data_IF_194397080810
#
_entry.id   IF_194397080810
#
_cell.length_a   1.000
_cell.length_b   1.000
_cell.length_c   1.000
_cell.angle_alpha   90.00
_cell.angle_beta   90.00
_cell.angle_gamma   90.00
#
_symmetry.space_group_name_H-M   'P 1'
#
loop_
_entity.id
_entity.type
_entity.pdbx_description
1 polymer ?
#
# COMPACT_ATOMS: atom_id res chain seq x y z
N UNK A 1 38.22 21.62 56.05
CA UNK A 1 36.93 22.78 55.58
C UNK A 1 36.11 21.99 54.28
N UNK A 2 35.00 21.21 54.69
CA UNK A 2 34.47 20.57 53.41
C UNK A 2 33.10 21.42 52.75
N UNK A 3 33.26 22.08 51.67
CA UNK A 3 32.45 23.09 50.72
C UNK A 3 31.15 21.71 50.90
N UNK A 4 30.36 22.34 51.48
CA UNK A 4 29.04 21.51 50.90
C UNK A 4 28.47 22.09 49.78
N UNK A 5 28.40 20.79 48.96
CA UNK A 5 28.44 21.72 47.10
C UNK A 5 26.15 21.42 47.58
N UNK A 6 25.72 22.42 47.72
CA UNK A 6 24.04 22.97 47.38
C UNK A 6 24.02 22.15 45.86
N UNK A 7 23.31 21.01 46.22
CA UNK A 7 22.68 20.58 44.86
C UNK A 7 21.24 21.00 45.04
N UNK A 8 20.70 21.63 44.49
CA UNK A 8 19.56 22.26 43.84
C UNK A 8 18.72 21.29 43.19
N UNK A 9 17.50 20.61 44.09
CA UNK A 9 16.86 19.51 43.55
C UNK A 9 15.89 19.97 42.45
N UNK A 10 14.79 19.24 41.61
CA UNK A 10 13.79 19.36 41.23
C UNK A 10 12.86 19.64 42.33
N UNK A 11 11.83 20.59 42.63
CA UNK A 11 10.91 20.72 43.60
C UNK A 11 9.45 19.71 42.72
N UNK A 12 9.10 18.50 43.40
CA UNK A 12 7.71 17.95 42.87
C UNK A 12 6.92 18.57 42.61
N UNK A 13 6.42 19.63 42.69
CA UNK A 13 5.74 20.84 41.57
C UNK A 13 6.07 20.72 40.67
N UNK A 14 7.36 21.20 39.99
CA UNK A 14 8.20 21.39 38.62
C UNK A 14 8.16 20.20 37.93
N UNK A 15 7.95 19.05 38.63
CA UNK A 15 8.16 17.47 37.61
C UNK A 15 6.37 17.52 37.21
N UNK A 16 5.52 17.56 38.20
CA UNK A 16 4.23 17.60 38.06
C UNK A 16 3.53 18.45 37.05
N UNK A 17 3.71 19.53 36.71
CA UNK A 17 3.73 20.66 36.31
C UNK A 17 3.97 20.21 34.27
N UNK A 18 5.18 20.00 34.33
CA UNK A 18 5.62 19.31 33.32
C UNK A 18 5.23 18.03 32.24
N UNK A 19 4.88 16.54 33.46
CA UNK A 19 4.24 15.86 32.63
C UNK A 19 2.74 16.35 32.53
N UNK A 20 2.16 16.94 32.93
CA UNK A 20 0.95 18.06 32.92
C UNK A 20 1.05 18.30 31.36
N UNK A 21 2.05 18.61 31.23
CA UNK A 21 1.90 19.64 29.96
C UNK A 21 2.49 18.48 28.77
N UNK A 22 3.33 17.58 28.87
CA UNK A 22 3.36 16.74 27.89
C UNK A 22 2.13 15.94 27.72
N UNK A 23 1.10 15.25 28.90
CA UNK A 23 0.04 14.56 28.96
C UNK A 23 -0.86 15.13 28.01
N UNK A 24 -0.92 16.85 27.63
CA UNK A 24 -1.83 17.37 27.13
C UNK A 24 -1.43 17.25 25.43
N UNK A 25 0.02 17.76 25.44
CA UNK A 25 0.40 17.86 23.86
C UNK A 25 0.48 16.35 23.59
N UNK A 26 0.65 14.99 23.86
CA UNK A 26 0.43 13.98 23.45
C UNK A 26 -0.74 13.39 23.29
N UNK A 27 -2.41 13.87 24.03
CA UNK A 27 -3.18 13.92 24.08
C UNK A 27 -4.00 14.07 22.49
N UNK A 28 -2.96 15.20 21.65
CA UNK A 28 -3.37 16.17 20.99
C UNK A 28 -2.88 15.36 19.51
N UNK A 29 -0.94 14.77 19.60
CA UNK A 29 -0.35 14.50 18.76
C UNK A 29 -0.83 12.58 18.39
N UNK A 30 -1.09 12.31 19.13
CA UNK A 30 -1.67 10.95 18.98
C UNK A 30 -1.89 10.77 17.31
N UNK A 31 -3.61 11.18 17.39
CA UNK A 31 -4.61 11.20 16.71
C UNK A 31 -4.24 11.75 15.16
N UNK A 32 -3.46 12.84 15.03
CA UNK A 32 -2.84 13.40 14.27
C UNK A 32 -1.96 12.82 13.32
N UNK A 33 -1.06 12.18 14.63
CA UNK A 33 -0.04 11.52 13.94
C UNK A 33 -0.21 10.29 13.15
N UNK A 34 -1.31 9.53 13.81
CA UNK A 34 -1.60 7.90 13.09
C UNK A 34 -2.80 8.40 12.18
N UNK A 35 -3.25 8.98 11.85
CA UNK A 35 -3.89 9.81 10.32
C UNK A 35 -2.75 10.28 9.64
N UNK A 36 -1.57 10.79 9.60
CA UNK A 36 -0.67 11.22 8.51
C UNK A 36 0.03 9.89 8.24
N UNK A 37 0.51 8.95 9.58
CA UNK A 37 0.70 7.87 9.40
C UNK A 37 0.51 7.15 8.17
N UNK A 38 -0.77 6.85 8.21
CA UNK A 38 -1.89 6.08 7.28
C UNK A 38 -2.07 6.93 5.87
N UNK A 39 -1.85 7.79 5.90
CA UNK A 39 -1.74 8.50 4.53
C UNK A 39 -0.37 8.24 3.63
N UNK A 40 0.85 8.13 4.47
CA UNK A 40 1.79 8.06 3.96
C UNK A 40 2.09 6.43 3.46
N UNK A 41 1.50 5.32 4.61
CA UNK A 41 1.30 3.91 3.81
C UNK A 41 0.57 3.79 2.43
N UNK A 42 -0.82 4.35 2.56
CA UNK A 42 -1.76 4.09 1.20
C UNK A 42 -0.89 4.82 0.14
N UNK A 43 0.14 5.90 0.28
CA UNK A 43 0.91 6.21 -0.73
C UNK A 43 1.62 5.61 -1.24
N UNK A 44 2.66 4.94 -0.07
CA UNK A 44 3.52 3.85 -0.53
C UNK A 44 2.89 2.61 -1.42
N UNK A 45 1.65 2.17 -0.62
CA UNK A 45 0.81 0.68 -1.50
C UNK A 45 0.69 1.36 -2.70
N UNK A 46 0.12 2.50 -3.01
CA UNK A 46 -0.39 2.76 -4.49
C UNK A 46 1.11 3.19 -4.91
N UNK A 47 2.10 3.88 -4.69
CA UNK A 47 3.55 3.87 -5.52
C UNK A 47 3.97 2.03 -6.02
N UNK A 48 3.91 1.17 -5.20
CA UNK A 48 3.77 -0.29 -5.26
C UNK A 48 3.39 -1.05 -6.43
N UNK A 49 2.14 -0.86 -6.11
CA UNK A 49 0.62 -1.26 -7.17
C UNK A 49 1.07 -0.63 -8.02
N UNK A 50 1.22 0.86 -8.80
CA UNK A 50 1.71 0.90 -10.30
C UNK A 50 2.82 0.60 -10.67
N UNK A 51 3.85 0.28 -10.14
CA UNK A 51 5.02 -0.56 -9.91
C UNK A 51 4.58 -1.98 -10.98
N UNK A 52 4.17 -2.37 -9.56
CA UNK A 52 3.30 -4.18 -10.18
C UNK A 52 2.97 -4.12 -11.54
N UNK A 53 1.45 -2.73 -11.78
CA UNK A 53 1.14 -2.88 -12.81
C UNK A 53 1.83 -2.60 -13.86
N UNK A 54 3.00 -1.78 -14.07
CA UNK A 54 3.92 -1.70 -14.83
C UNK A 54 4.61 -2.37 -15.43
N UNK A 55 5.39 -3.33 -14.91
CA UNK A 55 5.89 -4.46 -15.00
C UNK A 55 4.64 -5.69 -15.55
N UNK A 56 3.78 -5.65 -14.94
CA UNK A 56 3.15 -6.48 -15.80
C UNK A 56 2.56 -6.40 -17.12
N UNK A 57 2.20 -4.72 -17.21
CA UNK A 57 2.72 -4.42 -18.58
C UNK A 57 3.30 -4.70 -19.50
N UNK A 58 4.67 -4.73 -18.79
CA UNK A 58 5.84 -5.00 -19.96
C UNK A 58 5.67 -6.72 -20.25
N UNK A 59 5.65 -7.17 -18.84
CA UNK A 59 5.25 -8.59 -19.52
C UNK A 59 4.66 -9.51 -20.41
N UNK A 60 3.04 -8.98 -20.52
CA UNK A 60 2.40 -8.73 -21.39
C UNK A 60 2.83 -8.12 -22.84
N UNK A 61 3.08 -7.49 -22.78
CA UNK A 61 3.81 -6.70 -24.02
C UNK A 61 5.29 -7.53 -24.80
N UNK A 62 5.63 -8.26 -24.22
CA UNK A 62 7.25 -8.82 -24.21
C UNK A 62 6.36 -10.48 -24.91
N UNK A 63 5.85 -10.83 -23.89
CA UNK A 63 5.43 -12.49 -23.91
C UNK A 63 4.14 -13.08 -24.24
N UNK A 64 3.14 -12.24 -23.70
CA UNK A 64 1.90 -12.29 -24.40
C UNK A 64 0.95 -11.89 -25.03
N UNK A 65 1.42 -11.00 -25.80
CA UNK A 65 0.94 -10.22 -27.37
C UNK A 65 0.78 -11.07 -28.20
N UNK A 66 1.42 -12.23 -28.58
CA UNK A 66 1.05 -13.51 -29.44
C UNK A 66 -0.13 -14.24 -28.86
N UNK A 67 -0.18 -14.51 -27.55
CA UNK A 67 -1.50 -15.40 -26.75
C UNK A 67 -2.97 -14.88 -27.37
N UNK A 68 -3.02 -14.27 -28.53
CA UNK A 68 -4.06 -14.77 -29.45
C UNK A 68 -4.42 -16.07 -29.30
N UNK A 69 -5.24 -16.56 -28.43
CA UNK A 69 -5.85 -18.26 -28.29
C UNK A 69 -6.97 -18.37 -29.48
N UNK A 70 -5.42 -19.73 -30.09
CA UNK A 70 -6.08 -20.54 -30.74
C UNK A 70 -7.04 -21.74 -30.94
N UNK A 71 -7.35 -20.87 -29.89
CA UNK A 71 -8.69 -21.84 -29.28
C UNK A 71 -9.92 -20.89 -28.51
N UNK A 72 -11.35 -21.70 -28.37
CA UNK A 72 -12.42 -20.98 -27.91
C UNK A 72 -12.39 -19.87 -26.34
N UNK A 73 -11.47 -19.88 -25.94
CA UNK A 73 -11.00 -19.75 -24.37
C UNK A 73 -10.13 -19.12 -24.27
N UNK A 74 -9.63 -17.76 -24.07
CA UNK A 74 -8.71 -16.62 -23.78
C UNK A 74 -8.09 -17.27 -22.25
N UNK A 75 -6.78 -17.87 -22.40
CA UNK A 75 -6.33 -18.44 -20.89
C UNK A 75 -5.86 -17.07 -20.23
N UNK A 76 -6.47 -16.89 -19.36
CA UNK A 76 -6.27 -15.90 -18.49
C UNK A 76 -4.88 -15.79 -18.00
N UNK A 77 -4.17 -14.81 -17.37
CA UNK A 77 -2.87 -14.63 -16.74
C UNK A 77 -3.11 -13.90 -15.52
N UNK A 78 -2.68 -14.63 -14.86
CA UNK A 78 -2.70 -14.09 -13.26
C UNK A 78 -1.34 -13.66 -12.58
N UNK A 79 -0.92 -12.51 -12.39
CA UNK A 79 0.23 -12.25 -11.31
C UNK A 79 0.26 -11.76 -10.16
N UNK A 80 1.08 -12.28 -9.25
CA UNK A 80 0.58 -11.37 -7.72
C UNK A 80 2.17 -10.44 -7.77
N UNK A 81 2.01 -9.57 -7.21
CA UNK A 81 2.85 -8.59 -6.71
C UNK A 81 3.38 -8.82 -5.24
N UNK A 82 4.78 -8.16 -5.66
CA UNK A 82 5.58 -9.13 -4.38
C UNK A 82 6.85 -7.50 -3.87
N UNK A 83 7.19 -7.58 -3.01
CA UNK A 83 7.85 -6.60 -2.09
C UNK A 83 8.32 -5.98 -3.31
N UNK A 84 9.41 -6.42 -3.89
CA UNK A 84 10.85 -5.31 -4.39
C UNK A 84 9.72 -4.82 -5.63
N UNK A 85 8.36 -5.06 -5.69
CA UNK A 85 7.97 -4.26 -6.87
C UNK A 85 7.63 -5.02 -8.19
N UNK A 86 7.85 -6.33 -8.23
CA UNK A 86 8.12 -7.22 -9.44
C UNK A 86 7.09 -8.01 -8.93
N UNK A 87 6.38 -8.41 -10.00
CA UNK A 87 5.20 -9.77 -10.07
C UNK A 87 5.97 -11.27 -10.55
N UNK A 88 4.89 -12.02 -9.77
CA UNK A 88 4.88 -13.27 -10.15
C UNK A 88 3.49 -13.84 -10.61
N UNK A 89 3.95 -14.89 -11.94
CA UNK A 89 2.96 -15.84 -12.61
C UNK A 89 2.25 -16.56 -11.30
N UNK A 90 0.74 -16.87 -10.98
CA UNK A 90 -0.15 -17.55 -9.98
C UNK A 90 -1.44 -18.42 -10.58
N UNK A 91 -2.00 -17.92 -9.64
CA UNK A 91 -3.43 -18.55 -9.72
C UNK A 91 -4.35 -17.40 -8.95
N UNK A 92 -5.27 -17.38 -9.77
CA UNK A 92 -6.72 -15.89 -9.04
C UNK A 92 -7.18 -16.73 -7.77
N UNK A 93 -7.29 -15.81 -6.81
CA UNK A 93 -7.56 -16.41 -5.35
C UNK A 93 -6.42 -16.84 -4.63
N UNK A 94 -5.71 -17.27 -5.44
CA UNK A 94 -4.11 -17.45 -4.10
C UNK A 94 -3.13 -16.35 -4.46
N UNK A 95 -2.87 -15.28 -3.73
CA UNK A 95 -1.78 -14.41 -3.39
C UNK A 95 -0.48 -15.03 -2.83
N UNK A 96 0.37 -15.87 -4.48
CA UNK A 96 1.18 -16.04 -3.98
C UNK A 96 2.67 -14.95 -3.83
N UNK A 97 2.46 -13.74 -3.95
CA UNK A 97 3.08 -12.70 -3.81
C UNK A 97 3.07 -12.41 -2.26
N UNK A 98 4.59 -11.86 -1.76
CA UNK A 98 4.89 -11.69 -0.54
C UNK A 98 4.57 -10.21 0.00
N UNK A 99 3.58 -9.43 -1.37
CA UNK A 99 3.25 -7.80 -0.62
C UNK A 99 2.03 -7.88 -0.32
N UNK A 100 2.39 -7.17 0.94
CA UNK A 100 0.50 -6.93 1.44
C UNK A 100 1.03 -5.11 1.84
N UNK A 101 -0.32 -4.93 1.85
CA UNK A 101 -0.97 -3.43 1.79
C UNK A 101 -0.71 -2.76 3.39
N UNK A 102 0.04 -1.59 3.41
CA UNK A 102 0.33 -1.55 4.99
C UNK A 102 -1.07 -0.11 5.04
N UNK A 103 -1.47 0.41 4.20
CA UNK A 103 -2.28 1.44 4.70
C UNK A 103 -3.89 0.90 4.61
N UNK A 104 -4.75 2.08 4.60
CA UNK A 104 -5.88 1.36 4.83
C UNK A 104 -6.82 3.06 3.98
N UNK A 105 -7.51 2.05 2.59
CA UNK A 105 -7.49 3.43 1.35
C UNK A 105 -9.46 3.04 1.25
N UNK A 106 -10.03 2.57 2.50
CA UNK A 106 -11.18 2.17 2.70
C UNK A 106 -12.52 3.17 2.33
N UNK A 107 -12.30 4.41 2.64
CA UNK A 107 -13.15 5.82 2.32
C UNK A 107 -13.20 5.92 0.95
N UNK A 108 -14.44 6.22 0.25
CA UNK A 108 -14.85 6.40 -0.87
C UNK A 108 -14.13 8.11 -1.22
N UNK A 109 -13.60 8.59 -0.20
CA UNK A 109 -12.40 9.96 -0.80
C UNK A 109 -10.92 9.44 -0.42
N UNK A 110 -10.72 8.21 -0.47
CA UNK A 110 -9.38 7.62 -0.40
C UNK A 110 -8.99 6.56 -1.40
N UNK A 111 -9.93 6.39 -2.44
CA UNK A 111 -9.45 5.93 -3.32
C UNK A 111 -8.37 6.17 -3.77
N UNK A 112 -7.86 5.72 -4.69
CA UNK A 112 -6.25 5.54 -4.98
C UNK A 112 -6.23 5.66 -6.82
N UNK A 113 -6.25 6.55 -7.86
CA UNK A 113 -5.80 6.07 -9.13
C UNK A 113 -4.87 5.17 -9.59
N UNK A 114 -5.17 4.35 -9.99
CA UNK A 114 -4.09 3.02 -10.41
C UNK A 114 -4.45 2.87 -12.44
N UNK A 115 -3.95 3.14 -12.54
CA UNK A 115 -3.82 2.92 -14.37
C UNK A 115 -5.36 3.20 -14.79
N UNK A 116 -6.29 4.37 -14.44
CA UNK A 116 -7.55 4.74 -14.99
C UNK A 116 -8.41 4.45 -14.20
N UNK A 117 -8.41 3.28 -12.73
CA UNK A 117 -9.26 2.53 -12.01
C UNK A 117 -9.08 3.29 -10.63
N UNK A 118 -10.20 3.68 -10.00
CA UNK A 118 -10.37 4.30 -8.84
C UNK A 118 -10.31 2.94 -7.59
N UNK A 119 -9.19 2.28 -7.26
CA UNK A 119 -8.84 1.24 -6.10
C UNK A 119 -8.82 2.03 -4.64
N UNK A 120 -9.99 0.74 -4.05
CA UNK A 120 -9.46 0.66 -2.52
C UNK A 120 -8.93 -0.37 -2.14
N UNK A 121 -8.76 -0.44 -1.01
CA UNK A 121 -7.87 -1.72 -0.05
C UNK A 121 -7.76 -1.32 1.67
N UNK A 122 -7.71 -2.63 2.15
CA UNK A 122 -7.33 -2.80 3.65
C UNK A 122 -6.22 -2.80 3.23
N UNK A 123 -5.65 -2.74 4.79
CA UNK A 123 -4.47 -3.24 5.58
C UNK A 123 -4.37 -4.63 5.54
N UNK A 124 -2.86 -5.25 5.35
CA UNK A 124 -2.45 -6.77 5.05
C UNK A 124 -2.79 -7.48 3.74
N UNK A 125 -3.63 -6.62 2.83
CA UNK A 125 -3.93 -7.54 1.74
C UNK A 125 -2.97 -7.90 0.25
N UNK A 126 -3.20 -9.12 -0.07
CA UNK A 126 -2.36 -9.12 -1.30
C UNK A 126 -2.76 -8.50 -2.58
N UNK A 127 -2.27 -8.36 -3.39
CA UNK A 127 -2.74 -7.40 -4.59
C UNK A 127 -2.16 -8.66 -6.22
N UNK A 128 -3.10 -8.69 -6.61
CA UNK A 128 -2.92 -9.54 -7.88
C UNK A 128 -3.82 -8.55 -9.45
N UNK A 129 -3.21 -8.82 -10.37
CA UNK A 129 -3.29 -8.23 -11.68
C UNK A 129 -4.06 -9.62 -12.43
N UNK A 130 -4.98 -9.43 -13.24
CA UNK A 130 -5.40 -10.38 -14.01
C UNK A 130 -6.00 -9.55 -15.29
N UNK A 131 -4.68 -10.56 -16.43
CA UNK A 131 -4.93 -10.27 -17.88
C UNK A 131 -6.26 -11.08 -18.25
N UNK A 132 -6.79 -10.92 -18.64
CA UNK A 132 -8.05 -11.63 -19.80
C UNK A 132 -7.57 -11.06 -21.37
N UNK A 133 -6.59 -12.00 -21.84
CA UNK A 133 -6.90 -11.33 -23.75
C UNK A 133 -8.14 -11.30 -24.40
N UNK A 134 -8.69 -10.23 -25.20
CA UNK A 134 -9.69 -10.63 -25.96
C UNK A 134 -9.88 -12.03 -26.86
N UNK A 135 -10.87 -12.44 -26.46
CA UNK A 135 -10.78 -13.09 -28.17
C UNK A 135 -11.28 -12.17 -29.41
N UNK A 136 -10.54 -12.80 -30.24
CA UNK A 136 -10.20 -12.02 -31.23
C UNK A 136 -11.41 -11.75 -31.74
N UNK A 137 -12.48 -10.72 -32.01
CA UNK A 137 -13.49 -10.65 -32.81
C UNK A 137 -13.40 -8.92 -33.64
N UNK A 138 -12.30 -8.48 -33.44
CA UNK A 138 -12.20 -7.41 -33.66
C UNK A 138 -12.30 -6.08 -33.38
N UNK A 139 -13.33 -6.08 -32.21
CA UNK A 139 -13.90 -5.25 -31.52
C UNK A 139 -12.63 -4.61 -30.32
N UNK A 140 -12.56 -3.42 -29.98
CA UNK A 140 -11.74 -3.05 -28.80
C UNK A 140 -12.58 -3.37 -27.15
N UNK A 141 -12.32 -3.88 -26.91
CA UNK A 141 -12.99 -4.02 -25.45
C UNK A 141 -12.93 -3.13 -24.73
N UNK A 142 -13.97 -1.96 -24.93
CA UNK A 142 -14.28 -1.08 -24.17
C UNK A 142 -14.94 -1.12 -22.89
N UNK A 143 -14.67 -1.89 -21.68
CA UNK A 143 -15.47 -1.96 -20.58
C UNK A 143 -14.68 -1.89 -19.35
#
# INVERSE_FOLDING_TARGET
>A
MNKIKNTKGFTLMEMLIVVAIIAVLVAIAIPTFTTSLNKARVAADAANIRSGYAAVMADILTNHLEDKGTGTTPTKVVYNLKKDGTVVTGTEGNYAGDFKTQGKATDTNKKQDIAGQMLNWGSEKGVQYIYTPSADDGTPNNK
#
